data_IF_598013665655
#
_entry.id   IF_598013665655
#
_cell.length_a   1.000
_cell.length_b   1.000
_cell.length_c   1.000
_cell.angle_alpha   90.00
_cell.angle_beta   90.00
_cell.angle_gamma   90.00
#
_symmetry.space_group_name_H-M   'P 1'
#
loop_
_entity.id
_entity.type
_entity.pdbx_description
1 polymer ?
#
# COMPACT_ATOMS: atom_id res chain seq x y z
N UNK A 1 11.63 6.65 12.01
CA UNK A 1 10.46 5.60 10.87
C UNK A 1 9.73 4.87 11.34
N UNK A 2 8.05 4.86 11.39
CA UNK A 2 7.53 3.89 11.58
C UNK A 2 7.63 2.46 11.07
N UNK A 3 7.56 1.48 11.45
CA UNK A 3 7.84 0.08 11.12
C UNK A 3 6.78 -0.78 10.51
N UNK A 4 6.88 -1.44 9.46
CA UNK A 4 6.16 -2.22 8.86
C UNK A 4 4.85 -2.30 9.58
N UNK A 5 5.07 -3.31 10.78
CA UNK A 5 4.39 -4.24 11.34
C UNK A 5 3.15 -3.26 12.39
N UNK A 6 3.57 -1.89 12.35
CA UNK A 6 2.84 -0.80 13.06
C UNK A 6 2.12 -0.30 11.61
N UNK A 7 2.68 0.07 10.68
CA UNK A 7 1.39 0.03 9.78
C UNK A 7 0.68 -0.71 9.61
N UNK A 8 1.27 -2.26 9.67
CA UNK A 8 -0.12 -2.77 8.95
C UNK A 8 -1.08 -3.14 10.35
N UNK A 9 -0.88 -2.91 11.49
CA UNK A 9 -1.50 -3.24 12.42
C UNK A 9 -2.62 -1.72 12.33
N UNK A 10 -2.13 -0.54 11.99
CA UNK A 10 -2.87 0.55 11.50
C UNK A 10 -3.90 0.89 10.44
N UNK A 11 -3.54 -0.36 9.48
CA UNK A 11 -4.41 -0.53 8.26
C UNK A 11 -5.68 -1.46 8.72
N UNK A 12 -5.06 -2.58 9.80
CA UNK A 12 -6.39 -2.92 10.36
C UNK A 12 -7.87 -2.53 11.05
N UNK A 13 -6.67 -1.30 11.71
CA UNK A 13 -7.59 -0.42 13.28
C UNK A 13 -8.16 0.68 12.59
N UNK A 14 -7.46 1.02 11.13
CA UNK A 14 -7.98 2.57 10.83
C UNK A 14 -7.12 2.41 9.45
N UNK A 15 -8.37 1.97 8.83
CA UNK A 15 -8.17 1.43 7.15
C UNK A 15 -8.64 3.23 6.12
N UNK A 16 -9.17 4.29 7.06
CA UNK A 16 -9.36 5.27 6.76
C UNK A 16 -7.88 6.06 6.90
N UNK A 17 -7.37 5.83 7.62
CA UNK A 17 -5.69 7.00 8.11
C UNK A 17 -4.75 6.28 7.55
N UNK A 18 -4.49 5.98 6.37
CA UNK A 18 -3.46 5.21 5.73
C UNK A 18 -2.90 6.24 4.45
N UNK A 19 -1.67 6.54 4.79
CA UNK A 19 -1.10 7.62 3.33
C UNK A 19 -0.76 6.66 2.29
N UNK A 20 -0.54 7.23 0.95
CA UNK A 20 0.43 6.46 -0.04
C UNK A 20 1.30 6.43 0.54
N UNK A 21 2.44 7.07 1.47
CA UNK A 21 3.98 6.34 1.65
C UNK A 21 3.65 5.34 2.19
N UNK A 22 2.30 5.73 3.63
CA UNK A 22 2.74 4.39 4.15
C UNK A 22 2.26 3.02 3.48
N UNK A 23 1.41 3.17 2.62
CA UNK A 23 0.82 2.05 1.60
C UNK A 23 2.34 1.50 1.33
N UNK A 24 3.13 2.00 0.34
CA UNK A 24 4.16 2.21 -0.60
C UNK A 24 5.48 1.27 0.33
N UNK A 25 5.36 1.63 1.66
CA UNK A 25 6.19 1.33 2.14
C UNK A 25 5.99 -0.68 3.02
N UNK A 26 4.54 -0.68 3.04
CA UNK A 26 4.09 -2.36 3.47
C UNK A 26 4.80 -2.83 1.96
N UNK A 27 4.05 -2.62 1.01
CA UNK A 27 4.15 -3.01 -0.09
C UNK A 27 5.83 -3.38 0.02
N UNK A 28 6.75 -2.42 -0.45
CA UNK A 28 8.10 -2.51 -0.62
C UNK A 28 8.57 -3.43 0.52
N UNK A 29 8.29 -3.56 1.68
CA UNK A 29 8.54 -4.92 2.35
C UNK A 29 7.79 -6.35 2.71
N UNK A 30 7.27 -6.02 1.68
CA UNK A 30 6.23 -7.53 1.35
C UNK A 30 6.78 -8.07 -0.50
N UNK A 31 7.90 -7.49 -0.65
CA UNK A 31 8.25 -7.87 -2.29
C UNK A 31 7.48 -6.74 -3.02
N UNK A 32 6.81 -5.95 -3.08
CA UNK A 32 5.96 -5.32 -3.82
C UNK A 32 6.77 -3.86 -4.36
N UNK A 33 7.54 -3.69 -5.90
CA UNK A 33 8.59 -2.68 -6.11
C UNK A 33 7.60 -1.80 -6.98
N UNK A 34 8.28 -0.18 -6.65
CA UNK A 34 7.77 0.75 -7.65
C UNK A 34 7.99 0.48 -8.83
N UNK A 35 7.07 0.05 -10.01
CA UNK A 35 6.93 0.08 -11.09
C UNK A 35 6.75 1.44 -12.24
N UNK A 36 5.86 2.32 -11.98
CA UNK A 36 5.45 3.12 -12.64
C UNK A 36 4.32 3.64 -12.03
N UNK A 37 4.38 5.30 -12.49
CA UNK A 37 3.36 6.39 -12.12
C UNK A 37 2.53 6.97 -13.06
N UNK A 38 1.27 6.77 -13.44
CA UNK A 38 0.01 6.94 -14.46
C UNK A 38 -0.61 8.01 -13.86
N UNK A 39 -0.64 9.38 -14.25
CA UNK A 39 -1.13 10.46 -13.55
C UNK A 39 -1.43 10.28 -11.93
N UNK A 40 -1.82 10.38 -11.48
CA UNK A 40 -2.12 10.11 -9.95
C UNK A 40 -2.31 8.95 -9.20
N UNK A 41 -1.91 7.99 -10.18
CA UNK A 41 -1.79 6.30 -9.61
C UNK A 41 -0.22 5.81 -9.82
N UNK A 42 0.16 5.08 -8.80
CA UNK A 42 1.59 4.79 -8.47
C UNK A 42 1.23 3.09 -8.65
N UNK A 43 1.81 2.29 -9.31
CA UNK A 43 2.37 0.80 -9.41
C UNK A 43 2.89 0.20 -9.10
N UNK A 44 2.69 -0.61 -8.28
CA UNK A 44 3.71 -1.59 -7.52
C UNK A 44 3.40 -2.94 -8.46
N UNK A 45 4.89 -4.12 -8.40
CA UNK A 45 4.72 -5.05 -9.25
C UNK A 45 5.73 -6.27 -8.55
N UNK A 46 5.15 -7.04 -8.19
CA UNK A 46 6.07 -8.23 -7.23
C UNK A 46 6.69 -9.17 -8.49
N UNK A 47 7.77 -10.10 -8.45
CA UNK A 47 8.21 -10.82 -9.01
C UNK A 47 7.30 -11.78 -9.43
N UNK A 48 6.30 -11.90 -8.92
CA UNK A 48 5.25 -12.78 -9.63
C UNK A 48 4.23 -12.54 -10.86
N UNK A 49 4.54 -10.74 -11.02
CA UNK A 49 3.88 -10.39 -11.87
C UNK A 49 2.39 -9.91 -11.05
N UNK A 50 2.19 -9.84 -10.18
CA UNK A 50 0.74 -9.21 -9.73
C UNK A 50 0.92 -7.97 -9.50
N UNK A 51 0.15 -7.20 -9.54
CA UNK A 51 0.14 -5.64 -9.37
C UNK A 51 -0.83 -4.95 -8.19
N UNK A 52 -0.46 -3.77 -7.46
CA UNK A 52 -1.22 -3.18 -6.72
C UNK A 52 -1.14 -1.90 -7.16
N UNK A 53 -2.55 -0.97 -7.42
CA UNK A 53 -2.45 0.44 -7.42
C UNK A 53 -2.57 0.95 -6.38
N UNK A 54 -1.53 2.17 -6.38
CA UNK A 54 -1.60 2.97 -4.83
C UNK A 54 -2.05 4.17 -5.43
N UNK A 55 -3.41 4.95 -5.01
CA UNK A 55 -3.30 6.57 -5.10
C UNK A 55 -2.37 7.36 -4.76
N UNK A 56 -2.47 8.29 -5.54
CA UNK A 56 -1.45 9.96 -4.83
C UNK A 56 -2.00 10.53 -4.30
N UNK A 57 -3.38 10.37 -3.70
CA UNK A 57 -3.83 11.08 -3.03
C UNK A 57 -3.65 11.22 -1.44
N UNK A 58 -3.67 12.45 -0.76
CA UNK A 58 -3.44 13.03 0.26
C UNK A 58 -4.34 13.88 0.92
N UNK A 59 -4.38 13.68 2.13
CA UNK A 59 -3.81 12.61 3.01
C UNK A 59 -3.91 11.02 3.36
N UNK A 60 -4.64 10.85 2.77
CA UNK A 60 -4.86 8.66 3.20
C UNK A 60 -5.48 9.05 1.52
N UNK A 61 -5.11 7.37 1.36
CA UNK A 61 -6.04 6.69 0.47
C UNK A 61 -7.22 5.86 1.09
N UNK A 62 -8.04 5.35 -0.26
CA UNK A 62 -9.24 4.80 0.27
C UNK A 62 -9.42 3.79 0.95
N UNK A 63 -10.04 3.14 1.88
CA UNK A 63 -9.86 1.79 2.64
C UNK A 63 -10.03 1.25 1.82
N UNK A 64 -10.73 0.67 0.49
CA UNK A 64 -10.89 0.22 -0.51
C UNK A 64 -9.25 -0.59 -1.07
N UNK A 65 -8.59 0.18 -1.18
CA UNK A 65 -6.89 0.07 -1.51
C UNK A 65 -6.44 -0.63 -0.22
N UNK A 66 -6.11 -0.16 0.80
CA UNK A 66 -5.99 -0.98 2.10
C UNK A 66 -6.22 -2.11 2.23
N UNK A 67 -7.28 -2.45 2.13
CA UNK A 67 -8.32 -3.83 2.01
C UNK A 67 -7.44 -4.61 1.13
N UNK A 68 -7.55 -4.39 0.03
CA UNK A 68 -6.79 -4.92 -0.84
C UNK A 68 -5.25 -5.27 -0.99
N UNK A 69 -4.60 -3.91 -0.30
CA UNK A 69 -3.19 -4.38 0.23
C UNK A 69 -2.74 -5.34 1.30
N UNK A 70 -3.55 -5.44 1.99
CA UNK A 70 -3.73 -6.34 3.19
C UNK A 70 -4.07 -7.70 2.65
N UNK A 71 -5.51 -7.97 1.99
CA UNK A 71 -5.49 -9.39 1.69
C UNK A 71 -4.15 -9.65 0.69
N UNK A 72 -3.32 -8.73 -0.07
CA UNK A 72 -2.20 -9.16 -0.93
C UNK A 72 -1.09 -9.40 0.11
N UNK A 73 -0.97 -9.06 1.08
CA UNK A 73 0.10 -9.10 1.89
C UNK A 73 -0.04 -10.69 3.29
N UNK A 74 -1.44 -11.04 2.97
CA UNK A 74 -1.79 -12.37 3.81
C UNK A 74 -2.16 -11.77 4.60
N UNK A 75 -2.49 -10.70 5.44
CA UNK A 75 -3.32 -10.05 6.81
C UNK A 75 -4.51 -9.67 6.79
#
# INVERSE_FOLDING_TARGET
MASVKKIVDKMKRQPNGISPDEAGQVLDHYGYKFDRQSGSHKTYINKNGDVQTVPKKRPTIKPVYVKQILSKIGE
#
